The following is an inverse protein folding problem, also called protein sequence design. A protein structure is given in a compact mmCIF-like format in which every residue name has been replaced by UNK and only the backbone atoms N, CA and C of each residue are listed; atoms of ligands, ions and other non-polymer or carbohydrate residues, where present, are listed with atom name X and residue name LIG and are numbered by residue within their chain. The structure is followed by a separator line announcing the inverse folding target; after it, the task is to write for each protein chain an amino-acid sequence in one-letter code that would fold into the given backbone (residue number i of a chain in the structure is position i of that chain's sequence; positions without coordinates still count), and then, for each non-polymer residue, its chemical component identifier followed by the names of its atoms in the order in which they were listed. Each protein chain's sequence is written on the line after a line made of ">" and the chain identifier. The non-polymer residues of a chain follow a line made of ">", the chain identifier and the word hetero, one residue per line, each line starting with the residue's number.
data_IF_684447769109
#
_entry.id   IF_684447769109
#
_cell.length_a   1.000
_cell.length_b   1.000
_cell.length_c   1.000
_cell.angle_alpha   90.00
_cell.angle_beta   90.00
_cell.angle_gamma   90.00
#
_symmetry.space_group_name_H-M   'P 1'
#
loop_
_entity.id
_entity.type
_entity.pdbx_description
1 polymer ?
#
# COMPACT_ATOMS: atom_id res chain seq x y z
N UNK A 1 2.71 14.25 16.91
CA UNK A 1 1.65 14.35 17.37
C UNK A 1 0.34 14.81 16.90
N UNK A 2 0.37 16.09 16.61
CA UNK A 2 -0.57 17.05 16.10
C UNK A 2 -1.26 16.00 14.63
N UNK A 3 0.13 15.98 13.76
CA UNK A 3 -0.81 14.88 12.13
C UNK A 3 -2.12 13.98 12.72
N UNK A 4 -1.36 12.98 13.42
CA UNK A 4 -2.23 11.94 13.98
C UNK A 4 -3.61 12.34 14.21
N UNK A 5 -3.74 12.94 15.05
CA UNK A 5 -5.18 13.63 15.74
C UNK A 5 -5.83 14.53 14.46
N UNK A 6 -5.06 15.46 13.68
CA UNK A 6 -5.81 15.93 12.92
C UNK A 6 -6.60 14.76 11.73
N UNK A 7 -5.70 14.08 11.43
CA UNK A 7 -5.94 13.01 10.50
C UNK A 7 -7.66 12.24 10.97
N UNK A 8 -7.25 11.67 12.50
CA UNK A 8 -8.11 10.81 13.15
C UNK A 8 -9.25 11.79 13.18
N UNK A 9 -9.49 12.94 13.33
CA UNK A 9 -10.72 13.87 13.33
C UNK A 9 -10.92 14.14 11.78
N UNK A 10 -10.47 14.23 10.85
CA UNK A 10 -10.78 14.23 9.46
C UNK A 10 -11.38 12.20 9.33
N UNK A 11 -10.68 11.28 9.50
CA UNK A 11 -11.07 10.43 8.83
C UNK A 11 -12.89 9.77 9.72
N UNK A 12 -12.70 10.50 10.99
CA UNK A 12 -13.86 10.55 11.73
C UNK A 12 -15.44 11.60 11.45
N UNK A 13 -14.72 12.78 10.13
CA UNK A 13 -16.12 13.18 9.64
C UNK A 13 -16.92 12.44 8.57
N UNK A 14 -16.67 11.30 8.62
CA UNK A 14 -17.83 10.16 7.77
C UNK A 14 -17.52 8.70 8.64
N UNK A 15 -18.70 8.29 8.66
CA UNK A 15 -19.05 7.02 9.35
C UNK A 15 -18.23 5.73 8.70
N UNK A 16 -16.90 6.05 7.99
CA UNK A 16 -16.62 4.82 7.54
C UNK A 16 -15.89 3.79 8.47
N UNK A 17 -16.00 2.19 8.03
CA UNK A 17 -15.52 0.98 9.60
C UNK A 17 -14.04 0.76 9.04
N UNK A 18 -13.61 1.66 7.58
CA UNK A 18 -12.73 1.04 6.67
C UNK A 18 -11.63 2.28 5.80
N UNK A 19 -11.06 2.96 5.97
CA UNK A 19 -10.65 3.65 4.31
C UNK A 19 -8.73 3.15 4.46
N UNK A 20 -8.31 3.45 3.49
CA UNK A 20 -7.13 3.26 2.90
C UNK A 20 -6.31 4.08 2.93
N UNK A 21 -4.96 4.28 3.37
CA UNK A 21 -3.82 5.04 4.04
C UNK A 21 -2.96 4.96 2.89
N UNK A 22 -1.97 6.01 2.39
CA UNK A 22 -1.30 5.63 1.81
C UNK A 22 -0.05 6.86 2.19
N UNK A 23 1.50 6.55 2.49
CA UNK A 23 2.23 7.14 2.92
C UNK A 23 2.97 7.54 1.90
N UNK A 24 4.00 8.93 1.90
CA UNK A 24 5.35 8.73 1.56
C UNK A 24 6.44 8.40 2.59
N UNK A 25 6.24 7.19 2.76
CA UNK A 25 7.68 6.54 3.54
C UNK A 25 9.32 6.52 3.35
N UNK A 26 9.67 6.64 2.21
CA UNK A 26 10.56 6.94 1.93
C UNK A 26 10.90 7.52 0.45
N UNK A 27 12.11 8.03 0.55
CA UNK A 27 12.15 8.94 -1.05
C UNK A 27 12.16 7.87 -2.33
N UNK A 28 11.17 7.85 -3.09
CA UNK A 28 11.22 7.27 -4.39
C UNK A 28 11.02 8.44 -5.36
N UNK A 29 11.64 9.31 -5.30
CA UNK A 29 11.68 10.65 -6.53
C UNK A 29 12.64 10.04 -7.44
N UNK A 30 14.05 9.65 -7.14
CA UNK A 30 14.99 8.86 -8.00
C UNK A 30 13.72 7.64 -8.78
N UNK A 31 12.93 7.33 -8.57
CA UNK A 31 12.15 6.25 -9.16
C UNK A 31 10.83 6.76 -9.62
N UNK A 32 10.92 8.16 -9.88
CA UNK A 32 9.68 8.81 -10.28
C UNK A 32 8.15 7.99 -9.48
N UNK A 33 8.35 7.69 -8.15
CA UNK A 33 7.33 7.60 -7.51
C UNK A 33 7.21 8.24 -6.49
N UNK A 34 5.85 8.58 -5.58
CA UNK A 34 5.92 9.78 -4.73
C UNK A 34 5.39 8.94 -3.82
N UNK A 35 4.25 7.57 -3.99
CA UNK A 35 3.83 7.22 -3.05
C UNK A 35 4.51 5.39 -2.53
N UNK A 36 5.08 5.48 -1.19
CA UNK A 36 5.63 4.11 -1.15
C UNK A 36 4.89 2.75 -0.28
N UNK A 37 4.24 3.23 0.69
CA UNK A 37 3.65 2.28 1.20
C UNK A 37 1.99 2.03 2.19
N UNK A 38 1.04 1.66 1.73
CA UNK A 38 -0.12 1.59 2.06
C UNK A 38 -0.63 0.51 3.17
N UNK A 39 -1.50 0.90 3.96
CA UNK A 39 -2.23 -0.07 4.78
C UNK A 39 -3.72 0.40 5.00
N UNK A 40 -4.47 -0.55 5.51
CA UNK A 40 -6.11 -0.73 6.13
C UNK A 40 -6.10 0.08 6.87
N UNK A 41 -6.60 1.06 7.20
CA UNK A 41 -6.98 1.80 8.74
C UNK A 41 -8.26 1.49 8.79
N UNK A 42 -8.73 0.88 9.89
CA UNK A 42 -9.68 0.64 10.43
C UNK A 42 -10.50 1.09 11.85
N UNK A 43 -11.86 1.85 12.23
CA UNK A 43 -12.13 2.61 12.96
C UNK A 43 -12.52 1.58 14.35
N UNK A 44 -12.50 1.58 15.46
CA UNK A 44 -12.33 1.10 16.48
C UNK A 44 -13.58 1.76 17.46
N UNK A 45 -14.42 0.88 17.81
CA UNK A 45 -15.77 1.38 18.84
C UNK A 45 -15.45 2.60 19.70
N UNK A 46 -13.88 2.90 19.96
CA UNK A 46 -14.40 4.14 21.05
C UNK A 46 -13.85 5.01 20.44
N UNK A 47 -13.59 5.15 18.73
CA UNK A 47 -13.28 5.82 17.37
C UNK A 47 -11.76 6.21 17.17
N UNK A 48 -11.04 5.32 18.04
CA UNK A 48 -9.93 4.98 17.24
C UNK A 48 -9.78 4.53 16.15
N UNK A 49 -8.19 4.42 15.38
CA UNK A 49 -8.12 3.90 14.19
C UNK A 49 -6.71 2.74 14.09
N UNK A 50 -6.94 1.80 13.78
CA UNK A 50 -6.01 0.66 13.72
C UNK A 50 -5.20 0.60 12.73
N UNK A 51 -4.12 0.76 12.03
CA UNK A 51 -3.40 0.32 10.90
C UNK A 51 -3.21 -0.68 10.69
N UNK A 52 -3.58 -1.45 9.98
CA UNK A 52 -3.53 -3.02 9.14
C UNK A 52 -2.16 -2.90 7.69
N UNK A 53 -1.39 -3.80 8.41
CA UNK A 53 -0.09 -3.57 7.06
C UNK A 53 1.11 -4.53 7.08
N UNK A 54 2.00 -4.85 6.08
CA UNK A 54 2.86 -5.91 6.14
C UNK A 54 3.98 -5.26 5.87
N UNK A 55 5.26 -5.31 6.84
CA UNK A 55 6.48 -4.45 6.69
C UNK A 55 7.44 -5.56 6.86
N UNK A 56 8.77 -4.97 6.24
CA UNK A 56 9.84 -5.98 6.05
C UNK A 56 10.41 -5.81 7.88
N UNK A 57 11.33 -6.77 8.19
CA UNK A 57 12.16 -6.39 9.10
C UNK A 57 12.87 -5.39 8.45
N UNK A 58 13.41 -4.31 8.93
CA UNK A 58 14.47 -3.67 8.55
C UNK A 58 16.21 -4.26 7.87
N UNK A 59 16.21 -4.54 6.94
CA UNK A 59 17.58 -4.38 5.99
C UNK A 59 17.43 -6.48 6.29
N UNK A 60 16.26 -7.02 5.72
CA UNK A 60 16.15 -8.42 5.80
C UNK A 60 14.89 -8.96 4.76
N UNK A 61 14.91 -9.82 4.03
CA UNK A 61 13.90 -10.92 3.35
C UNK A 61 12.76 -11.06 4.12
N UNK A 62 12.65 -10.65 5.58
CA UNK A 62 11.37 -11.13 6.31
C UNK A 62 10.29 -10.30 6.34
N UNK A 63 9.18 -10.65 6.22
CA UNK A 63 7.77 -9.78 6.71
C UNK A 63 7.12 -10.47 7.56
N UNK A 64 6.30 -9.57 8.15
CA UNK A 64 5.45 -9.73 9.20
C UNK A 64 4.23 -8.60 8.86
N UNK A 65 3.22 -9.34 9.53
CA UNK A 65 1.69 -7.97 9.52
C UNK A 65 1.76 -7.19 10.51
N UNK A 66 1.84 -6.39 10.73
CA UNK A 66 1.73 -5.27 12.29
C UNK A 66 0.25 -4.84 11.80
N UNK A 67 -0.41 -4.71 13.06
CA UNK A 67 -1.31 -3.64 13.47
C UNK A 67 -0.80 -2.40 14.72
N UNK A 68 -1.13 -1.45 14.13
CA UNK A 68 -0.61 -0.12 14.69
C UNK A 68 -1.37 1.30 14.80
N UNK A 69 -1.26 1.97 15.64
CA UNK A 69 -2.56 2.91 15.80
C UNK A 69 -1.99 4.15 14.40
N UNK A 70 -2.24 5.32 14.05
CA UNK A 70 -2.07 6.30 13.42
C UNK A 70 -1.24 6.97 13.68
N UNK A 71 -0.66 7.24 14.72
CA UNK A 71 0.73 8.04 15.16
C UNK A 71 1.56 6.95 14.96
N UNK A 72 2.10 5.80 15.47
CA UNK A 72 3.05 4.60 14.36
C UNK A 72 2.95 4.65 13.09
N UNK A 73 1.98 4.25 12.46
CA UNK A 73 1.60 4.53 11.06
C UNK A 73 2.35 5.67 10.30
N UNK A 74 2.17 7.10 11.37
CA UNK A 74 3.16 8.19 10.78
C UNK A 74 4.01 8.16 11.15
N UNK A 75 4.67 7.51 12.24
CA UNK A 75 6.41 7.57 12.88
C UNK A 75 7.34 7.40 12.18
N UNK A 76 8.30 7.85 11.48
CA UNK A 76 9.32 7.53 11.15
C UNK A 76 9.74 7.81 9.77
N UNK A 77 10.59 8.30 9.22
CA UNK A 77 10.89 8.48 7.80
C UNK A 77 10.15 9.08 6.86
N UNK A 78 9.36 9.92 7.14
CA UNK A 78 8.43 10.57 5.90
C UNK A 78 8.92 11.33 5.25
N UNK A 79 9.51 11.27 4.61
CA UNK A 79 10.10 12.24 3.21
C UNK A 79 9.19 13.55 3.28
N UNK A 80 7.97 13.68 3.02
CA UNK A 80 7.21 14.14 3.52
C UNK A 80 5.70 13.91 3.93
N UNK A 81 5.41 14.46 4.71
CA UNK A 81 4.22 14.55 6.09
C UNK A 81 2.70 14.90 4.76
N UNK A 82 2.76 14.01 4.12
CA UNK A 82 1.92 13.68 2.64
C UNK A 82 0.87 12.19 3.42
N UNK A 83 -0.22 12.54 3.14
CA UNK A 83 -0.85 10.97 3.15
C UNK A 83 -1.92 11.40 2.18
N UNK A 84 -2.39 10.11 1.60
CA UNK A 84 -3.22 10.25 0.50
C UNK A 84 -4.26 9.04 1.20
N UNK A 85 -5.52 9.54 1.28
CA UNK A 85 -6.90 8.69 1.97
C UNK A 85 -7.97 8.04 0.73
N UNK A 86 -8.07 7.28 0.76
CA UNK A 86 -9.14 6.58 -0.24
C UNK A 86 -10.42 5.60 0.33
N UNK A 87 -11.74 5.99 0.64
CA UNK A 87 -12.29 5.59 0.97
C UNK A 87 -13.44 4.74 -0.45
N UNK A 88 -13.05 3.24 -0.09
CA UNK A 88 -13.32 2.28 -0.84
C UNK A 88 -15.12 2.46 -0.89
N UNK A 89 -15.71 1.60 -1.94
CA UNK A 89 -17.34 1.92 -1.72
C UNK A 89 -17.63 0.69 -0.53
N UNK A 90 -19.06 0.65 -0.35
CA UNK A 90 -19.39 0.46 0.97
C UNK A 90 -19.21 -1.06 1.04
N UNK A 91 -19.69 -1.85 -0.08
CA UNK A 91 -19.86 -3.16 -0.30
C UNK A 91 -18.46 -3.68 -0.22
N UNK A 92 -17.24 -3.11 -0.21
CA UNK A 92 -16.12 -2.86 -0.44
C UNK A 92 -15.55 -3.14 1.54
N UNK A 93 -15.90 -2.14 1.78
CA UNK A 93 -15.52 -1.27 3.38
C UNK A 93 -15.89 -2.29 4.42
N UNK A 94 -16.90 -2.65 4.11
CA UNK A 94 -17.81 -3.97 4.95
C UNK A 94 -16.73 -5.37 4.50
N UNK A 95 -16.68 -5.84 3.85
CA UNK A 95 -16.25 -6.82 3.46
C UNK A 95 -14.79 -7.10 3.93
N UNK A 96 -13.97 -5.75 4.10
CA UNK A 96 -12.27 -5.38 4.32
C UNK A 96 -13.02 -5.66 5.94
N UNK A 97 -13.66 -4.92 6.57
CA UNK A 97 -13.56 -4.83 8.05
C UNK A 97 -13.57 -6.34 8.56
N UNK A 98 -14.82 -7.19 7.91
CA UNK A 98 -14.97 -8.68 8.02
C UNK A 98 -13.48 -9.32 8.11
N UNK A 99 -12.83 -9.13 6.96
CA UNK A 99 -11.47 -9.53 7.20
C UNK A 99 -10.35 -9.20 7.95
N UNK A 100 -10.31 -7.90 8.28
CA UNK A 100 -9.45 -7.03 9.51
C UNK A 100 -9.54 -7.50 10.58
N UNK A 101 -11.01 -8.32 11.03
CA UNK A 101 -11.10 -8.79 12.35
C UNK A 101 -10.65 -10.22 12.48
N UNK A 102 -10.06 -10.78 11.39
CA UNK A 102 -9.65 -11.98 11.38
C UNK A 102 -8.23 -12.25 11.29
N UNK A 103 -7.08 -12.81 12.35
CA UNK A 103 -5.87 -12.34 12.11
C UNK A 103 -5.53 -14.25 10.49
N UNK A 104 -6.49 -15.19 11.12
CA UNK A 104 -6.33 -15.78 10.09
C UNK A 104 -6.56 -15.64 8.58
N UNK A 105 -7.59 -15.11 8.37
CA UNK A 105 -8.19 -14.50 7.19
C UNK A 105 -6.80 -13.60 6.70
N UNK A 106 -6.30 -13.05 6.96
CA UNK A 106 -5.31 -11.96 6.99
C UNK A 106 -4.27 -13.03 6.49
N UNK A 107 -3.70 -13.61 7.17
CA UNK A 107 -2.48 -14.57 7.32
C UNK A 107 -2.34 -15.46 5.72
N UNK A 108 -3.81 -15.50 5.45
CA UNK A 108 -4.14 -16.90 3.82
C UNK A 108 -3.25 -15.80 3.43
N UNK A 109 -3.55 -14.31 3.28
CA UNK A 109 -2.80 -13.52 1.86
C UNK A 109 -1.52 -13.04 2.17
N UNK A 110 -0.94 -13.59 3.32
CA UNK A 110 0.14 -13.44 3.63
C UNK A 110 1.29 -13.69 3.34
N UNK A 111 2.74 -13.60 3.08
CA UNK A 111 4.39 -14.35 2.86
C UNK A 111 5.48 -13.57 3.94
N UNK A 112 6.07 -14.59 4.29
CA UNK A 112 7.32 -13.92 5.13
C UNK A 112 8.28 -13.48 3.98
N UNK A 113 8.51 -14.00 2.22
CA UNK A 113 9.58 -14.00 1.90
C UNK A 113 8.81 -12.32 1.15
N UNK A 114 10.16 -11.75 1.66
CA UNK A 114 10.21 -9.82 1.71
C UNK A 114 10.43 -9.64 0.32
N UNK A 115 10.39 -8.82 -0.72
CA UNK A 115 10.79 -8.53 -1.67
C UNK A 115 10.81 -7.16 -2.08
N UNK A 116 11.44 -5.88 -2.23
CA UNK A 116 11.27 -4.59 -2.44
C UNK A 116 10.38 -4.74 -3.51
N UNK A 117 11.04 -5.14 -4.87
CA UNK A 117 10.77 -5.24 -6.30
C UNK A 117 9.59 -6.49 -6.22
N UNK A 118 9.04 -7.30 -5.71
CA UNK A 118 8.00 -8.47 -6.40
C UNK A 118 7.36 -7.76 -7.23
N UNK A 119 7.56 -8.41 -8.01
CA UNK A 119 6.61 -9.05 -9.47
C UNK A 119 4.83 -9.31 -8.89
N UNK A 120 3.79 -8.50 -9.25
CA UNK A 120 2.06 -8.65 -8.64
C UNK A 120 1.87 -9.92 -9.14
N UNK A 121 2.43 -10.47 -10.03
CA UNK A 121 1.30 -11.43 -11.10
C UNK A 121 2.21 -12.91 -10.20
N UNK A 122 3.02 -13.26 -9.91
CA UNK A 122 3.81 -14.24 -10.00
C UNK A 122 5.17 -14.13 -9.11
N UNK A 123 5.51 -15.82 -8.69
CA UNK A 123 6.67 -15.71 -7.71
C UNK A 123 6.78 -15.78 -6.73
N UNK A 124 7.35 -16.24 -5.35
CA UNK A 124 7.45 -16.79 -4.53
C UNK A 124 7.31 -15.05 -3.63
N UNK A 125 7.50 -14.13 -3.79
CA UNK A 125 7.72 -12.91 -2.87
C UNK A 125 6.28 -12.10 -3.12
N UNK A 126 7.07 -11.61 -1.61
CA UNK A 126 5.32 -10.31 -1.91
C UNK A 126 6.33 -9.01 -1.43
N UNK A 127 5.60 -7.66 -1.55
CA UNK A 127 5.97 -6.53 -1.30
C UNK A 127 4.88 -5.79 0.06
N UNK A 128 4.65 -5.04 0.89
CA UNK A 128 4.10 -4.51 1.96
C UNK A 128 2.62 -3.90 0.93
N UNK A 129 2.69 -3.74 0.00
CA UNK A 129 1.29 -3.05 -0.71
C UNK A 129 1.50 -4.27 -1.83
N UNK A 130 2.07 -5.52 -1.90
CA UNK A 130 1.46 -6.56 -2.71
C UNK A 130 0.08 -7.55 -1.70
N UNK A 131 0.69 -7.56 -0.27
CA UNK A 131 -0.55 -8.11 0.98
C UNK A 131 -1.42 -7.40 0.80
N UNK A 132 -2.12 -5.63 0.64
CA UNK A 132 -2.46 -5.04 0.78
C UNK A 132 -3.52 -5.35 -0.46
N UNK A 133 -2.65 -5.30 -1.77
CA UNK A 133 -3.82 -5.44 -2.80
C UNK A 133 -4.52 -6.90 -2.91
N UNK A 134 -3.53 -8.04 -2.36
CA UNK A 134 -4.21 -9.46 -2.51
C UNK A 134 -5.47 -9.28 -1.40
N UNK A 135 -5.13 -8.89 -0.12
CA UNK A 135 -6.21 -8.86 0.20
C UNK A 135 -7.43 -7.97 -0.12
N UNK A 136 -7.27 -6.73 -0.95
CA UNK A 136 -8.51 -6.08 -1.33
C UNK A 136 -9.22 -6.67 -2.52
N UNK A 137 -8.41 -7.91 -3.22
CA UNK A 137 -8.59 -8.69 -4.23
C UNK A 137 -10.13 -9.40 -3.30
N UNK A 138 -9.53 -9.93 -2.13
CA UNK A 138 -10.37 -11.30 -1.07
C UNK A 138 -11.73 -10.09 -0.96
N UNK A 139 -11.51 -9.12 -0.37
CA UNK A 139 -12.82 -8.44 -0.54
C UNK A 139 -13.67 -8.06 -1.57
N UNK A 140 -12.92 -7.82 -2.79
CA UNK A 140 -14.18 -7.68 -3.97
C UNK A 140 -14.71 -8.88 -4.57
N UNK A 141 -14.14 -9.74 -3.83
CA UNK A 141 -14.44 -11.23 -4.76
C UNK A 141 -14.47 -12.24 -3.62
N UNK A 142 -16.04 -12.64 -3.13
CA UNK A 142 -15.30 -13.99 -2.31
C UNK A 142 -15.30 -15.30 -2.21
N UNK A 143 -14.61 -15.55 -3.72
CA UNK A 143 -14.00 -16.87 -4.57
C UNK A 143 -12.27 -16.69 -4.05
N UNK A 144 -11.75 -15.62 -4.15
CA UNK A 144 -10.41 -15.43 -3.77
C UNK A 144 -9.78 -16.17 -2.64
N UNK A 145 -9.38 -17.75 -2.87
CA UNK A 145 -8.86 -18.18 -1.30
C UNK A 145 -7.50 -18.51 -1.09
N UNK A 146 -6.85 -17.78 -2.14
CA UNK A 146 -5.34 -17.67 -2.30
C UNK A 146 -4.20 -16.65 -2.57
N UNK A 147 -3.50 -16.31 -2.12
CA UNK A 147 -2.38 -15.74 -2.92
C UNK A 147 -2.42 -15.60 -4.42
N UNK A 148 -2.30 -17.02 -5.09
CA UNK A 148 -2.44 -17.09 -6.41
C UNK A 148 -3.75 -16.71 -6.80
N UNK A 149 -4.58 -16.84 -6.82
CA UNK A 149 -6.45 -16.46 -7.11
C UNK A 149 -6.48 -14.66 -6.66
N UNK A 150 -6.06 -14.07 -5.88
CA UNK A 150 -5.87 -12.49 -5.38
C UNK A 150 -5.23 -11.83 -7.21
N UNK A 151 -3.76 -12.40 -7.18
CA UNK A 151 -2.84 -12.02 -8.39
C UNK A 151 -3.92 -12.74 -9.33
N UNK A 152 -4.18 -13.14 -10.29
CA UNK A 152 -4.99 -13.59 -10.94
C UNK A 152 -6.24 -12.37 -11.36
N UNK A 153 -6.99 -11.96 -10.29
CA UNK A 153 -8.31 -11.29 -10.03
C UNK A 153 -7.15 -10.22 -10.67
N UNK A 154 -6.05 -9.59 -9.66
CA UNK A 154 -5.44 -8.25 -10.41
C UNK A 154 -5.03 -7.60 -11.77
N UNK A 155 -4.63 -9.41 -12.29
CA UNK A 155 -4.45 -9.53 -13.31
C UNK A 155 -5.76 -9.47 -14.34
N UNK A 156 -6.92 -10.11 -14.24
CA UNK A 156 -8.36 -9.68 -14.50
C UNK A 156 -8.55 -8.45 -14.58
N UNK A 157 -8.55 -7.72 -13.35
CA UNK A 157 -9.21 -6.45 -13.15
C UNK A 157 -8.15 -5.10 -14.30
N UNK A 158 -6.85 -5.73 -14.56
CA UNK A 158 -6.27 -5.07 -15.04
C UNK A 158 -5.73 -3.51 -14.36
N UNK A 159 -5.24 -4.46 -13.42
CA UNK A 159 -3.80 -3.92 -11.82
C UNK A 159 -2.40 -3.56 -13.00
N UNK A 160 -2.23 -2.49 -12.95
CA UNK A 160 -0.57 -2.18 -13.60
C UNK A 160 0.35 -1.86 -11.93
N UNK A 161 1.26 -2.21 -12.15
CA UNK A 161 2.46 -2.42 -11.71
C UNK A 161 3.16 -1.11 -11.98
N UNK A 162 3.83 -0.59 -11.01
CA UNK A 162 4.90 0.65 -11.26
C UNK A 162 5.88 0.09 -11.97
N UNK A 163 6.47 0.62 -12.95
CA UNK A 163 8.05 0.24 -13.88
C UNK A 163 8.90 1.51 -13.44
N UNK A 164 10.30 0.80 -13.30
CA UNK A 164 11.32 1.87 -12.45
C UNK A 164 12.41 1.33 -13.48
N UNK A 165 13.40 1.76 -13.54
CA UNK A 165 15.32 1.61 -14.19
C UNK A 165 15.54 0.76 -13.60
N UNK A 166 16.24 -0.18 -13.73
CA UNK A 166 16.95 -1.08 -12.66
C UNK A 166 17.80 -0.64 -12.34
N UNK A 167 18.67 0.75 -13.36
CA UNK A 167 20.04 0.70 -12.86
C UNK A 167 19.37 2.29 -11.69
N UNK A 168 18.33 2.43 -11.70
CA UNK A 168 18.22 3.69 -10.38
C UNK A 168 18.30 2.43 -9.08
N UNK A 169 18.13 1.59 -9.02
CA UNK A 169 18.40 1.01 -7.86
C UNK A 169 20.05 0.66 -7.58
N UNK A 170 20.79 1.10 -8.62
CA UNK A 170 22.40 0.35 -8.59
C UNK A 170 23.13 1.41 -8.82
N UNK A 171 22.20 3.20 -8.72
CA UNK A 171 23.05 4.36 -8.98
C UNK A 171 22.68 4.96 -7.39
N UNK A 172 22.03 4.56 -6.43
CA UNK A 172 22.12 5.10 -5.18
C UNK A 172 23.24 4.17 -3.84
N UNK A 173 24.11 3.82 -4.91
CA UNK A 173 25.44 2.86 -3.57
C UNK A 173 24.61 2.17 -2.67
N UNK A 174 23.02 1.64 -3.52
CA UNK A 174 22.92 0.72 -2.99
C UNK A 174 23.52 -0.84 -3.25
N UNK A 175 24.39 -1.01 -2.07
CA UNK A 175 25.18 -2.39 -2.60
C UNK A 175 24.29 -3.61 -3.19
N UNK A 176 25.23 -4.01 -4.04
CA UNK A 176 25.01 -5.56 -5.08
C UNK A 176 24.58 -6.56 -4.17
N UNK A 177 24.00 -6.25 -2.79
CA UNK A 177 23.49 -7.45 -2.11
C UNK A 177 22.19 -6.23 -0.89
N UNK A 178 20.95 -5.60 -1.54
CA UNK A 178 20.31 -5.31 -0.29
C UNK A 178 19.76 -6.56 -0.30
N UNK A 179 19.43 -7.04 0.77
CA UNK A 179 18.90 -8.43 1.54
C UNK A 179 17.47 -8.55 0.75
N UNK A 180 16.83 -7.71 0.84
CA UNK A 180 15.32 -7.95 0.01
C UNK A 180 15.10 -7.41 -1.30
N UNK A 181 16.35 -7.70 -2.19
CA UNK A 181 15.61 -7.22 -3.62
C UNK A 181 16.11 -8.20 -4.30
N UNK A 182 15.43 -9.54 -5.24
CA UNK A 182 15.40 -10.24 -5.82
C UNK A 182 14.41 -10.00 -6.81
N UNK A 183 15.29 -10.81 -8.94
CA UNK A 183 14.75 -10.00 -9.55
C UNK A 183 14.08 -11.32 -10.71
N UNK A 184 14.18 -12.58 -9.54
CA UNK A 184 13.79 -14.08 -10.50
C UNK A 184 12.15 -14.15 -10.59
N UNK A 185 11.47 -13.15 -10.10
CA UNK A 185 9.78 -13.27 -9.78
C UNK A 185 9.54 -11.87 -10.99
N UNK A 186 10.49 -10.90 -11.79
CA UNK A 186 10.19 -10.60 -13.06
C UNK A 186 10.51 -11.18 -14.35
N UNK A 187 9.37 -10.22 -15.36
CA UNK A 187 9.29 -10.84 -16.45
C UNK A 187 10.58 -10.47 -17.22
N UNK A 188 11.11 -11.46 -17.69
CA UNK A 188 12.03 -11.34 -18.73
C UNK A 188 12.57 -10.16 -19.63
N UNK A 189 11.56 -10.13 -20.38
CA UNK A 189 11.26 -9.07 -21.48
C UNK A 189 11.94 -7.61 -20.22
N UNK A 190 10.91 -7.40 -19.21
CA UNK A 190 10.96 -5.87 -18.61
C UNK A 190 12.57 -5.68 -17.82
N UNK A 191 13.43 -7.22 -17.88
CA UNK A 191 14.49 -6.99 -17.61
C UNK A 191 15.52 -6.09 -18.36
N UNK A 192 15.41 -7.43 -19.95
CA UNK A 192 16.12 -7.05 -20.96
C UNK A 192 15.95 -5.42 -20.96
N UNK A 193 14.69 -4.72 -21.10
CA UNK A 193 14.36 -3.08 -21.23
C UNK A 193 15.38 -2.03 -20.36
N UNK A 194 16.11 -3.58 -19.29
CA UNK A 194 16.64 -2.23 -17.84
C UNK A 194 15.72 -1.94 -17.01
N UNK A 195 14.46 -2.72 -16.86
CA UNK A 195 13.32 -2.36 -15.85
C UNK A 195 13.24 -3.20 -14.75
N UNK A 196 12.23 -2.90 -14.02
CA UNK A 196 12.20 -3.71 -12.77
C UNK A 196 10.72 -3.44 -12.23
N UNK A 197 9.41 -3.81 -11.94
CA UNK A 197 8.31 -3.42 -11.88
C UNK A 197 8.19 -4.09 -10.51
N UNK A 198 7.06 -3.20 -9.90
CA UNK A 198 6.80 -3.52 -8.23
C UNK A 198 5.29 -2.90 -7.99
N UNK A 199 4.86 -3.74 -6.92
CA UNK A 199 3.95 -3.02 -6.09
C UNK A 199 4.24 -1.77 -5.32
N UNK A 200 3.57 -0.16 -5.82
CA UNK A 200 4.05 0.80 -5.41
C UNK A 200 2.80 1.66 -4.86
N UNK A 201 3.17 2.04 -3.65
CA UNK A 201 1.75 3.61 -3.48
C UNK A 201 1.23 3.87 -4.59
N UNK A 202 2.18 4.65 -5.65
CA UNK A 202 1.34 5.41 -6.73
C UNK A 202 0.58 3.87 -7.40
N UNK A 203 0.47 2.86 -7.90
CA UNK A 203 0.08 2.08 -8.44
C UNK A 203 -1.53 1.52 -7.73
N UNK A 204 -1.11 1.54 -6.29
CA UNK A 204 -2.09 1.04 -5.47
C UNK A 204 -3.28 2.36 -5.47
N UNK A 205 -2.71 3.46 -5.09
CA UNK A 205 -3.73 4.81 -6.04
C UNK A 205 -4.75 4.50 -7.04
N UNK A 206 -3.58 4.78 -8.18
CA UNK A 206 -4.31 4.45 -9.22
C UNK A 206 -4.92 3.52 -9.72
N UNK A 207 -5.05 2.59 -8.50
CA UNK A 207 -5.86 1.06 -9.08
C UNK A 207 -7.03 1.18 -7.83
N UNK A 208 -6.73 1.25 -6.79
CA UNK A 208 -7.54 1.71 -5.95
C UNK A 208 -8.92 2.57 -5.97
N UNK A 209 -8.40 3.29 -6.24
CA UNK A 209 -9.47 4.70 -6.54
C UNK A 209 -10.25 4.50 -7.69
N UNK A 210 -10.28 3.39 -8.61
CA UNK A 210 -11.43 3.15 -9.18
C UNK A 210 -12.73 2.43 -8.37
N UNK A 211 -12.46 1.70 -7.74
CA UNK A 211 -12.87 1.40 -6.72
C UNK A 211 -12.93 2.02 -5.20
N UNK A 212 -13.04 3.36 -4.95
CA UNK A 212 -13.79 3.88 -4.53
C UNK A 212 -14.31 5.58 -4.45
N UNK A 213 -15.23 5.89 -3.47
CA UNK A 213 -15.94 6.77 -4.08
C UNK A 213 -15.53 8.12 -3.94
N UNK A 214 -16.18 9.07 -4.55
CA UNK A 214 -15.64 11.05 -4.51
C UNK A 214 -15.92 11.12 -3.24
N UNK A 215 -14.85 11.77 -2.93
CA UNK A 215 -14.63 12.69 -1.57
C UNK A 215 -14.73 13.78 -1.42
N UNK A 216 -15.64 14.80 -1.46
CA UNK A 216 -15.94 16.08 -1.56
C UNK A 216 -14.93 17.10 -0.55
N UNK A 217 -14.56 18.24 -0.60
CA UNK A 217 -14.23 19.14 0.49
C UNK A 217 -12.89 18.78 0.91
N UNK A 218 -11.97 18.27 0.09
CA UNK A 218 -10.56 18.20 0.20
C UNK A 218 -9.64 18.23 -0.98
N UNK A 219 -8.58 17.97 -0.64
CA UNK A 219 -7.14 18.76 -1.78
C UNK A 219 -6.52 17.40 -2.72
N UNK A 220 -7.68 17.30 -3.80
CA UNK A 220 -7.30 15.96 -3.93
C UNK A 220 -5.80 15.76 -5.24
N UNK A 221 -4.61 16.89 -5.46
CA UNK A 221 -3.84 17.27 -6.11
C UNK A 221 -4.16 16.78 -7.56
N UNK A 222 -3.15 16.00 -8.32
CA UNK A 222 -3.70 15.13 -9.52
C UNK A 222 -4.04 13.30 -9.08
N UNK A 223 -4.77 13.75 -8.11
CA UNK A 223 -5.21 11.84 -7.98
C UNK A 223 -6.29 11.53 -8.18
N UNK A 224 -7.40 12.46 -7.91
CA UNK A 224 -8.90 12.23 -8.74
C UNK A 224 -9.15 12.40 -7.28
N UNK A 225 -10.56 12.85 -7.67
CA UNK A 225 -11.92 13.38 -6.79
C UNK A 225 -11.95 12.18 -6.48
N UNK A 226 -11.47 10.95 -5.91
CA UNK A 226 -11.83 9.81 -5.12
C UNK A 226 -10.31 9.41 -4.11
N UNK A 227 -9.73 10.38 -4.05
CA UNK A 227 -8.38 10.48 -3.04
C UNK A 227 -7.97 11.77 -3.03
N UNK A 228 -7.92 11.20 -1.17
CA UNK A 228 -7.91 13.21 -0.71
C UNK A 228 -6.24 12.57 -0.04
N UNK A 229 -5.66 13.98 0.04
CA UNK A 229 -4.57 14.03 -0.01
C UNK A 229 -4.34 15.18 1.24
N UNK A 230 -3.88 14.93 2.48
CA UNK A 230 -3.38 15.65 3.73
C UNK A 230 -1.78 16.10 3.79
N UNK A 231 -1.81 17.25 3.79
CA UNK A 231 -0.71 17.74 4.54
C UNK A 231 -0.62 18.31 5.65
N UNK A 232 0.80 17.76 6.53
CA UNK A 232 0.66 18.63 7.50
C UNK A 232 1.01 19.91 7.60
N UNK A 233 0.60 20.62 8.43
CA UNK A 233 0.30 22.25 8.28
C UNK A 233 2.15 22.77 8.45
N UNK A 234 2.80 21.85 8.59
CA UNK A 234 4.55 21.99 8.75
C UNK A 234 5.70 21.68 7.91
N UNK A 235 5.09 21.11 6.74
CA UNK A 235 5.78 20.56 5.70
C UNK A 235 6.07 21.94 4.53
N UNK A 236 7.42 22.98 5.17
CA UNK A 236 7.82 23.51 4.02
C UNK A 236 7.90 23.55 2.84
N UNK A 237 7.40 23.99 1.82
CA UNK A 237 7.97 23.59 0.27
C UNK A 237 9.22 23.62 -0.14
#
# INVERSE_FOLDING_TARGET
>A
MDQALQLKQQLNSQPDPVVILVRQGQDMSSRHLTWSHAGYAMRQPNGDWRVYHNLNTCGTAESALYIQGLYEFLADDLVNQSIAVLRPRSDIATALQTLLHSAIKLNLFHSPRYNLIAWPFSGPYQNSNGWLLEVFARANDAQVWSRNDARRWLQLQGYQPSIVSAGTFERLGAKLFTPNVFTDDQPAELLRKGNVGLNSGDSVIRFIAHYSRAIPGCEHQNLGESVCVYLSPGAKK
#
